data_IF_651419711740
#
_entry.id   IF_651419711740
#
_cell.length_a   1.000
_cell.length_b   1.000
_cell.length_c   1.000
_cell.angle_alpha   90.00
_cell.angle_beta   90.00
_cell.angle_gamma   90.00
#
_symmetry.space_group_name_H-M   'P 1'
#
loop_
_entity.id
_entity.type
_entity.pdbx_description
1 polymer ?
#
# COMPACT_ATOMS: atom_id res chain seq x y z
N UNK A 1 -9.92 -11.87 19.65
CA UNK A 1 -8.85 -11.73 19.64
C UNK A 1 -8.99 -10.47 18.63
N UNK A 2 -8.98 -8.84 19.66
CA UNK A 2 -9.41 -8.18 18.64
C UNK A 2 -8.20 -7.73 17.74
N UNK A 3 -8.54 -7.18 16.35
CA UNK A 3 -8.21 -6.60 15.38
C UNK A 3 -7.91 -5.41 15.06
N UNK A 4 -6.77 -5.45 16.04
CA UNK A 4 -5.62 -4.06 16.43
C UNK A 4 -5.33 -3.43 14.88
N UNK A 5 -6.73 -3.45 13.86
CA UNK A 5 -5.78 -2.89 12.75
C UNK A 5 -6.33 -1.37 12.75
N UNK A 6 -6.04 -0.63 13.65
CA UNK A 6 -6.71 0.98 13.04
C UNK A 6 -5.38 1.37 12.94
N UNK A 7 -4.82 1.57 11.30
CA UNK A 7 -4.04 2.12 10.40
C UNK A 7 -4.07 3.36 10.89
N UNK A 8 -5.41 4.28 11.32
CA UNK A 8 -5.33 5.22 11.78
C UNK A 8 -5.89 5.34 13.21
N UNK A 9 -5.37 5.58 14.01
CA UNK A 9 -6.40 5.94 15.60
C UNK A 9 -7.37 7.08 15.80
N UNK A 10 -7.77 7.37 16.63
CA UNK A 10 -8.61 8.68 16.76
C UNK A 10 -7.89 9.25 17.25
N UNK A 11 -6.68 9.75 17.56
CA UNK A 11 -5.68 9.83 18.32
C UNK A 11 -4.78 10.84 17.26
N UNK A 12 -5.18 10.17 15.76
CA UNK A 12 -3.94 10.78 14.48
C UNK A 12 -4.79 11.36 14.13
N UNK A 13 -3.49 12.79 13.91
CA UNK A 13 -3.78 13.61 12.86
C UNK A 13 -3.36 13.37 11.11
N UNK A 14 -4.25 13.59 10.63
CA UNK A 14 -4.85 13.40 9.13
C UNK A 14 -5.17 14.25 8.38
N UNK A 15 -3.93 14.73 7.72
CA UNK A 15 -4.27 15.83 6.65
C UNK A 15 -3.58 15.38 5.58
N UNK A 16 -4.86 15.79 4.55
CA UNK A 16 -4.47 15.76 3.08
C UNK A 16 -3.64 16.37 2.27
N UNK A 17 -2.22 15.42 1.67
CA UNK A 17 -0.98 16.29 1.44
C UNK A 17 -1.61 17.29 0.39
N UNK A 18 -1.23 18.10 0.19
CA UNK A 18 -0.89 18.95 -0.97
C UNK A 18 -0.09 18.62 -2.16
N UNK A 19 -0.98 18.94 -3.19
CA UNK A 19 -0.04 18.48 -4.33
C UNK A 19 1.07 18.84 -4.90
N UNK A 20 1.10 20.39 -4.23
CA UNK A 20 2.61 21.20 -4.40
C UNK A 20 3.34 21.07 -3.29
N UNK A 21 3.28 20.37 -2.31
CA UNK A 21 4.16 19.95 -1.46
C UNK A 21 5.16 18.65 -2.02
N UNK A 22 5.62 17.98 -1.60
CA UNK A 22 6.52 16.74 -1.74
C UNK A 22 5.93 15.19 -2.21
N UNK A 23 4.34 15.76 -2.65
CA UNK A 23 3.25 14.69 -3.07
C UNK A 23 4.04 13.36 -4.07
N UNK A 24 3.87 12.83 -3.61
CA UNK A 24 3.95 11.16 -5.00
C UNK A 24 3.10 11.50 -6.01
N UNK A 25 1.85 11.74 -5.76
CA UNK A 25 0.73 11.74 -6.68
C UNK A 25 1.01 13.44 -7.12
N UNK A 26 1.20 13.56 -7.91
CA UNK A 26 0.59 14.44 -9.02
C UNK A 26 -1.24 14.43 -9.62
N UNK A 27 -1.81 14.74 -8.84
CA UNK A 27 -3.57 15.00 -8.72
C UNK A 27 -3.87 15.50 -10.39
N UNK A 28 -2.66 16.55 -10.95
CA UNK A 28 -2.92 16.84 -12.57
C UNK A 28 -3.04 15.48 -13.33
N UNK A 29 -2.32 14.01 -13.25
CA UNK A 29 -2.26 12.53 -14.10
C UNK A 29 -2.86 11.39 -12.84
N UNK A 30 -3.69 11.47 -12.24
CA UNK A 30 -4.15 9.93 -11.31
C UNK A 30 -4.08 8.92 -12.26
N UNK A 31 -4.50 8.70 -14.12
CA UNK A 31 -4.16 7.39 -14.51
C UNK A 31 -2.59 7.24 -15.19
N UNK A 32 -1.94 7.93 -14.29
CA UNK A 32 0.19 7.11 -14.13
C UNK A 32 0.28 7.28 -13.02
N UNK A 33 -0.30 6.49 -12.26
CA UNK A 33 0.59 6.38 -10.83
C UNK A 33 0.37 5.27 -10.67
N UNK A 34 0.25 3.98 -11.37
CA UNK A 34 -0.19 2.83 -10.91
C UNK A 34 1.70 2.36 -10.35
N UNK A 35 1.09 1.31 -9.39
CA UNK A 35 2.24 0.64 -8.57
C UNK A 35 1.93 -0.99 -8.41
N UNK A 36 2.71 -1.63 -8.32
CA UNK A 36 2.46 -2.84 -7.85
C UNK A 36 2.86 -3.61 -6.19
N UNK A 37 2.27 -3.78 -5.77
CA UNK A 37 1.65 -4.44 -4.53
C UNK A 37 2.10 -6.07 -4.44
N UNK A 38 2.48 -6.29 -3.73
CA UNK A 38 2.97 -7.74 -3.54
C UNK A 38 2.62 -8.66 -1.92
N UNK A 39 1.95 -9.43 -1.90
CA UNK A 39 1.77 -10.23 -0.36
C UNK A 39 2.30 -11.66 -0.96
N UNK A 40 3.06 -11.81 -0.51
CA UNK A 40 3.45 -13.40 -0.64
C UNK A 40 4.09 -13.65 -1.98
N UNK A 41 3.44 -14.23 -2.70
CA UNK A 41 3.55 -14.38 -4.16
C UNK A 41 2.10 -14.23 -4.98
N UNK A 42 1.62 -13.44 -4.22
CA UNK A 42 0.50 -12.73 -4.92
C UNK A 42 0.52 -10.94 -5.46
N UNK A 43 0.31 -11.18 -6.29
CA UNK A 43 0.53 -9.73 -7.31
C UNK A 43 -0.93 -9.19 -7.74
N UNK A 44 -0.40 -7.31 -6.97
CA UNK A 44 -1.94 -6.67 -7.54
C UNK A 44 -1.41 -5.53 -8.20
N UNK A 45 -1.99 -5.12 -9.13
CA UNK A 45 -1.56 -3.74 -9.84
C UNK A 45 -2.53 -2.57 -9.45
N UNK A 46 -2.54 -1.69 -8.71
CA UNK A 46 -2.76 -0.96 -8.08
C UNK A 46 -2.46 0.65 -8.85
N UNK A 47 -3.43 1.80 -8.32
CA UNK A 47 -3.16 3.25 -8.77
C UNK A 47 -3.56 3.74 -7.17
N UNK A 48 -2.56 4.56 -6.69
CA UNK A 48 -2.88 5.06 -5.70
C UNK A 48 -3.41 6.61 -6.47
N UNK A 49 -4.51 6.84 -5.51
CA UNK A 49 -5.75 7.57 -5.28
C UNK A 49 -5.32 8.87 -4.68
N UNK A 50 -4.75 8.52 -3.43
CA UNK A 50 -4.55 9.78 -2.39
C UNK A 50 -3.32 9.68 -1.10
N UNK A 51 -2.85 10.81 -0.68
CA UNK A 51 -1.81 10.42 -0.18
C UNK A 51 -2.37 11.34 1.33
N UNK A 52 -1.53 11.25 2.63
CA UNK A 52 -2.11 11.77 3.70
C UNK A 52 -1.21 12.00 4.55
N UNK A 53 -0.69 13.09 5.22
CA UNK A 53 0.38 13.24 6.13
C UNK A 53 -0.87 12.48 7.32
N UNK A 54 -0.09 11.38 8.41
CA UNK A 54 -0.42 10.93 9.50
C UNK A 54 0.98 11.26 10.39
N UNK A 55 0.08 11.97 11.42
CA UNK A 55 0.94 12.49 12.29
C UNK A 55 1.89 13.97 11.85
N UNK A 56 3.80 13.76 12.27
CA UNK A 56 4.45 14.01 11.99
C UNK A 56 5.01 13.67 10.97
N UNK A 57 5.09 12.32 11.14
CA UNK A 57 6.25 10.92 10.83
C UNK A 57 5.58 9.86 9.94
N UNK A 58 4.51 9.72 9.68
CA UNK A 58 3.58 8.45 8.50
C UNK A 58 3.44 9.51 6.90
N UNK A 59 3.25 9.08 6.48
CA UNK A 59 2.34 9.18 4.97
C UNK A 59 1.58 8.21 5.24
N UNK A 60 0.19 8.10 4.98
CA UNK A 60 -0.83 7.19 4.58
C UNK A 60 -0.92 7.13 3.11
N UNK A 61 -0.37 6.28 2.31
CA UNK A 61 -1.06 6.16 1.19
C UNK A 61 -2.10 5.50 0.46
N UNK A 62 -3.11 6.03 0.12
CA UNK A 62 -4.22 4.51 -0.61
C UNK A 62 -4.46 4.43 -2.32
N UNK A 63 -4.53 3.39 -2.04
CA UNK A 63 -4.36 2.68 -3.55
C UNK A 63 -6.25 2.37 -4.05
N UNK A 64 -6.49 1.95 -5.60
CA UNK A 64 -7.57 1.59 -5.63
C UNK A 64 -6.65 0.58 -6.50
N UNK A 65 -7.31 -0.77 -6.50
CA UNK A 65 -7.28 -1.73 -7.64
C UNK A 65 -8.86 -2.16 -8.07
N UNK A 66 -8.65 -2.34 -9.81
CA UNK A 66 -9.96 -2.71 -10.41
C UNK A 66 -10.16 -3.96 -10.44
N UNK A 67 -11.15 -4.94 -10.36
CA UNK A 67 -11.14 -5.86 -10.66
C UNK A 67 -11.13 -6.08 -12.24
N UNK A 68 -11.33 -5.21 -13.01
CA UNK A 68 -11.50 -5.33 -14.61
C UNK A 68 -10.24 -5.58 -15.30
N UNK A 69 -9.09 -5.01 -14.24
CA UNK A 69 -7.63 -4.33 -14.49
C UNK A 69 -6.46 -5.32 -14.20
N UNK A 70 -7.39 -6.51 -12.87
CA UNK A 70 -6.15 -7.50 -12.23
C UNK A 70 -7.06 -8.75 -11.95
N UNK A 71 -6.72 -9.41 -13.08
CA UNK A 71 -7.53 -10.96 -13.28
C UNK A 71 -7.36 -11.83 -11.71
N UNK A 72 -6.19 -11.48 -11.09
CA UNK A 72 -5.78 -12.15 -9.90
C UNK A 72 -5.83 -11.61 -8.56
N UNK A 73 -6.86 -11.04 -8.36
CA UNK A 73 -7.17 -9.93 -7.58
C UNK A 73 -7.74 -10.54 -6.30
N UNK A 74 -8.56 -11.97 -7.13
CA UNK A 74 -9.54 -13.03 -5.99
C UNK A 74 -8.08 -13.87 -5.15
N UNK A 75 -7.18 -14.09 -5.91
CA UNK A 75 -6.30 -14.77 -5.36
C UNK A 75 -5.98 -13.78 -4.66
N UNK A 76 -5.34 -12.41 -4.31
CA UNK A 76 -4.42 -11.70 -3.60
C UNK A 76 -5.67 -11.68 -2.50
N UNK A 77 -6.72 -11.35 -2.37
CA UNK A 77 -7.82 -11.89 -1.50
C UNK A 77 -7.82 -12.71 -0.74
N UNK A 78 -7.60 -14.05 -1.66
CA UNK A 78 -7.65 -15.28 -0.59
C UNK A 78 -6.07 -15.21 0.11
N UNK A 79 -5.03 -15.23 -0.58
CA UNK A 79 -3.59 -14.91 0.59
C UNK A 79 -3.98 -13.80 1.90
N UNK A 80 -4.77 -12.97 1.26
CA UNK A 80 -4.77 -11.91 2.65
C UNK A 80 -6.03 -12.48 3.95
N UNK A 81 -7.21 -12.88 3.40
CA UNK A 81 -8.02 -13.80 4.16
C UNK A 81 -7.08 -14.81 5.23
N UNK A 82 -5.91 -15.43 4.07
CA UNK A 82 -5.41 -16.57 5.04
C UNK A 82 -4.21 -15.85 6.08
N UNK A 83 -3.85 -14.79 5.80
CA UNK A 83 -2.90 -13.77 6.90
C UNK A 83 -3.83 -13.29 7.68
N UNK A 84 -4.77 -12.85 7.80
CA UNK A 84 -5.81 -12.01 8.65
C UNK A 84 -6.43 -13.29 9.51
N UNK A 85 -6.85 -14.19 9.12
CA UNK A 85 -7.89 -15.23 10.14
C UNK A 85 -7.41 -16.09 10.45
N UNK A 86 -5.73 -16.41 9.99
CA UNK A 86 -5.08 -17.18 10.24
C UNK A 86 -5.85 -18.97 10.14
N UNK A 87 -6.41 -19.41 9.48
CA UNK A 87 -7.73 -20.56 9.72
C UNK A 87 -6.63 -21.79 9.95
N UNK A 88 -6.74 -22.40 11.10
CA UNK A 88 -6.45 -23.69 11.60
C UNK A 88 -6.82 -25.08 10.82
N UNK A 89 -7.40 -24.79 9.88
CA UNK A 89 -7.66 -26.09 8.87
C UNK A 89 -6.21 -25.93 7.65
N UNK A 90 -6.05 -24.88 7.89
CA UNK A 90 -4.65 -24.83 6.63
C UNK A 90 -3.65 -24.87 7.59
N UNK A 91 -2.19 -26.11 6.90
CA UNK A 91 -1.51 -26.45 7.69
C UNK A 91 0.10 -25.41 7.34
N UNK A 92 -0.12 -24.13 7.74
CA UNK A 92 0.87 -23.33 7.47
C UNK A 92 2.14 -22.98 8.24
N UNK A 93 2.67 -24.10 7.83
CA UNK A 93 3.91 -24.19 8.56
C UNK A 93 5.25 -23.34 8.24
N UNK A 94 5.26 -22.76 7.08
CA UNK A 94 6.39 -22.25 6.56
C UNK A 94 6.43 -20.50 5.56
N UNK A 95 4.97 -20.24 5.55
CA UNK A 95 5.16 -19.14 5.20
C UNK A 95 4.05 -17.70 5.40
N UNK A 96 3.67 -17.28 6.91
CA UNK A 96 3.34 -16.06 6.91
C UNK A 96 4.08 -15.01 6.15
N UNK A 97 3.44 -14.57 5.87
CA UNK A 97 3.80 -13.03 5.24
C UNK A 97 3.35 -12.02 5.63
N UNK A 98 4.13 -11.34 6.78
CA UNK A 98 3.47 -10.38 7.86
C UNK A 98 3.64 -8.70 6.99
N UNK A 99 4.16 -8.52 5.90
CA UNK A 99 4.71 -7.24 5.04
C UNK A 99 4.15 -7.65 3.63
N UNK A 100 3.53 -6.20 3.57
CA UNK A 100 3.02 -6.09 1.93
C UNK A 100 4.28 -5.47 1.02
N UNK A 101 4.98 -5.93 -0.03
CA UNK A 101 5.78 -5.16 -0.69
C UNK A 101 5.46 -4.25 -1.63
N UNK A 102 5.74 -3.02 -1.72
CA UNK A 102 4.76 -1.91 -2.56
C UNK A 102 6.49 -1.59 -3.52
N UNK A 103 5.96 -2.08 -4.51
CA UNK A 103 7.11 -1.68 -6.23
C UNK A 103 6.61 -0.41 -6.56
N UNK A 104 7.04 0.81 -6.62
CA UNK A 104 6.73 1.87 -7.32
C UNK A 104 7.71 2.79 -7.87
N UNK A 105 7.91 3.36 -8.99
CA UNK A 105 8.42 3.87 -10.40
C UNK A 105 8.68 5.40 -9.66
N UNK A 106 7.51 5.85 -8.32
CA UNK A 106 7.33 7.33 -7.89
C UNK A 106 8.28 7.42 -7.11
N UNK A 107 8.69 6.76 -6.37
CA UNK A 107 9.05 6.64 -5.23
C UNK A 107 10.15 6.13 -4.60
N UNK A 108 11.14 6.22 -3.81
CA UNK A 108 12.58 5.34 -3.47
C UNK A 108 12.44 5.45 -1.81
N UNK A 109 12.80 3.90 -1.72
CA UNK A 109 13.56 4.27 0.03
C UNK A 109 14.62 4.53 0.02
N UNK A 110 15.37 5.55 0.55
CA UNK A 110 16.72 6.22 0.84
C UNK A 110 17.63 5.44 1.49
N UNK A 111 16.88 4.94 2.56
CA UNK A 111 17.92 4.05 3.38
C UNK A 111 18.40 2.51 2.45
N UNK A 112 17.79 2.36 1.43
CA UNK A 112 18.79 0.72 0.41
C UNK A 112 18.37 1.34 -1.04
N UNK A 113 18.15 2.59 -1.14
CA UNK A 113 18.03 3.36 -2.66
C UNK A 113 17.42 2.38 -3.62
N UNK A 114 16.17 1.81 -2.95
CA UNK A 114 15.75 0.82 -3.99
C UNK A 114 13.64 1.19 -3.81
N UNK A 115 13.20 1.16 -5.60
CA UNK A 115 12.35 1.82 -6.02
C UNK A 115 11.45 0.41 -5.47
N UNK A 116 11.22 0.19 -3.88
CA UNK A 116 10.55 -0.71 -3.78
C UNK A 116 10.23 -0.16 -1.56
N UNK A 117 9.05 -0.05 -1.09
CA UNK A 117 8.85 -0.42 0.48
C UNK A 117 7.94 -1.85 0.67
N UNK A 118 9.03 -2.10 2.14
CA UNK A 118 7.86 -3.15 3.12
C UNK A 118 6.71 -2.02 3.91
N UNK A 119 6.08 -2.85 3.87
CA UNK A 119 5.48 -2.63 5.46
C UNK A 119 4.12 -3.47 5.94
N UNK A 120 4.45 -3.26 7.36
CA UNK A 120 3.89 -4.14 8.12
C UNK A 120 2.53 -3.65 8.46
N UNK A 121 2.30 -2.09 8.24
CA UNK A 121 1.30 -1.21 8.17
C UNK A 121 0.02 -1.03 7.06
N UNK A 122 -0.37 -2.00 6.89
CA UNK A 122 -1.44 -1.98 5.93
C UNK A 122 -2.89 -2.77 6.30
N UNK A 123 -3.92 -1.95 5.44
CA UNK A 123 -5.21 -2.66 5.39
C UNK A 123 -6.00 -2.58 3.88
N UNK A 124 -6.90 -3.52 4.02
CA UNK A 124 -7.54 -3.56 2.55
C UNK A 124 -9.30 -3.76 2.79
N UNK A 125 -9.46 -2.96 1.93
CA UNK A 125 -10.75 -2.92 1.96
C UNK A 125 -11.63 -3.39 0.65
N UNK A 126 -12.10 -4.39 0.69
CA UNK A 126 -12.81 -4.82 -0.42
C UNK A 126 -13.93 -4.41 -0.57
N UNK A 127 -14.27 -3.87 -1.88
CA UNK A 127 -15.79 -3.13 -2.39
C UNK A 127 -16.20 -3.71 -3.75
N UNK A 128 -17.54 -3.88 -4.27
CA UNK A 128 -18.37 -4.55 -5.38
C UNK A 128 -17.22 -4.74 -6.63
N UNK A 129 -16.82 -3.69 -7.14
CA UNK A 129 -15.80 -3.65 -7.97
C UNK A 129 -14.38 -3.12 -8.14
N UNK A 130 -13.82 -2.98 -6.95
CA UNK A 130 -12.66 -2.68 -7.05
C UNK A 130 -11.90 -3.18 -5.14
N UNK A 131 -10.86 -3.06 -5.02
CA UNK A 131 -10.12 -3.10 -3.67
C UNK A 131 -9.26 -2.05 -3.22
N UNK A 132 -9.57 -1.43 -1.80
CA UNK A 132 -9.18 -0.32 -2.06
C UNK A 132 -7.96 -0.47 -0.77
N UNK A 133 -6.25 -0.23 -1.25
CA UNK A 133 -5.09 -0.67 0.06
C UNK A 133 -5.09 0.59 0.57
N UNK A 134 -4.79 0.56 1.54
CA UNK A 134 -4.24 1.66 2.11
C UNK A 134 -2.76 1.03 3.10
N UNK A 135 -1.28 1.78 2.88
CA UNK A 135 -0.91 1.83 4.02
C UNK A 135 0.26 2.71 4.49
N UNK A 136 0.80 2.57 5.20
CA UNK A 136 1.74 3.42 5.93
C UNK A 136 2.97 3.51 5.57
N UNK A 137 3.58 4.63 5.49
CA UNK A 137 5.00 4.78 5.10
C UNK A 137 5.78 5.45 5.96
N UNK A 138 6.95 5.27 6.29
CA UNK A 138 8.01 6.60 7.48
C UNK A 138 8.40 7.34 6.21
N UNK A 139 8.28 8.58 6.94
CA UNK A 139 8.94 9.94 6.04
C UNK A 139 10.21 10.41 5.83
N UNK A 140 10.83 9.19 7.04
CA UNK A 140 12.18 9.28 7.16
C UNK A 140 12.90 8.58 5.94
N UNK A 141 12.33 7.35 5.48
CA UNK A 141 12.70 6.58 4.36
C UNK A 141 11.85 6.83 3.19
N UNK A 142 11.20 7.76 3.39
CA UNK A 142 10.42 8.34 2.01
C UNK A 142 10.89 9.59 1.26
N UNK A 143 11.12 8.85 0.16
CA UNK A 143 11.66 10.20 -1.15
C UNK A 143 11.00 9.89 -2.34
N UNK A 144 10.32 11.32 -3.26
CA UNK A 144 10.17 11.15 -4.75
C UNK A 144 11.46 10.58 -5.41
N UNK A 145 11.13 9.79 -6.09
CA UNK A 145 12.02 9.13 -7.17
C UNK A 145 12.14 10.79 -8.02
N UNK A 146 13.57 10.66 -8.11
CA UNK A 146 13.24 11.60 -9.46
C UNK A 146 13.60 10.67 -10.83
N UNK A 147 12.44 11.31 -11.19
CA UNK A 147 12.56 10.71 -13.05
C UNK A 147 13.32 11.45 -13.40
N UNK A 148 14.25 10.57 -13.76
CA UNK A 148 15.52 10.50 -15.07
C UNK A 148 14.21 10.68 -16.08
N UNK A 149 14.66 12.02 -16.49
CA UNK A 149 14.27 12.87 -17.70
C UNK A 149 15.12 12.39 -18.69
N UNK A 150 14.62 11.30 -19.60
CA UNK A 150 15.77 10.68 -20.92
C UNK A 150 14.83 11.91 -21.77
#
# INVERSE_FOLDING_TARGET
MELNTSLVTCSDFILEKPGYLRSIINLLNSNKTSINITLGNAELKANIINEYFVNKDKTLISCNANFSENPFIEAFLGEMAIYFYKPSHLNLENVFVDKITIFSPFFRNISNNKQYFESEEFDIIPLEDRVIINFLIDNSVLSKSAILKY
#
